data_IF_720231537963
#
_entry.id   IF_720231537963
#
_cell.length_a   1.000
_cell.length_b   1.000
_cell.length_c   1.000
_cell.angle_alpha   90.00
_cell.angle_beta   90.00
_cell.angle_gamma   90.00
#
_symmetry.space_group_name_H-M   'P 1'
#
loop_
_entity.id
_entity.type
_entity.pdbx_description
1 polymer ?
#
# COMPACT_ATOMS: atom_id res chain seq x y z
N UNK A 1 3.88 -12.28 -22.31
CA UNK A 1 2.44 -13.18 -22.10
C UNK A 1 1.95 -13.06 -23.36
N UNK A 2 0.81 -14.02 -23.41
CA UNK A 2 0.17 -14.57 -24.61
C UNK A 2 -1.66 -13.73 -23.84
N UNK A 3 -2.48 -13.36 -24.56
CA UNK A 3 -3.86 -13.22 -24.13
C UNK A 3 -4.80 -14.23 -23.41
N UNK A 4 -3.87 -15.32 -23.40
CA UNK A 4 -4.73 -16.84 -22.68
C UNK A 4 -3.77 -16.47 -21.15
N UNK A 5 -2.62 -16.09 -20.59
CA UNK A 5 -1.88 -16.15 -19.45
C UNK A 5 -3.02 -15.38 -18.71
N UNK A 6 -3.49 -16.33 -17.40
CA UNK A 6 -3.94 -15.85 -16.23
C UNK A 6 -3.28 -15.76 -15.03
N UNK A 7 -1.73 -16.15 -14.90
CA UNK A 7 -0.78 -15.83 -13.79
C UNK A 7 0.28 -15.32 -14.34
N UNK A 8 0.57 -14.28 -14.00
CA UNK A 8 2.25 -13.95 -14.04
C UNK A 8 3.15 -13.95 -12.47
N UNK A 9 4.11 -14.76 -12.80
CA UNK A 9 5.33 -14.75 -11.31
C UNK A 9 6.30 -13.98 -11.46
N UNK A 10 6.40 -12.92 -11.22
CA UNK A 10 7.99 -11.81 -11.32
C UNK A 10 8.44 -12.66 -10.06
N UNK A 11 9.74 -13.01 -10.67
CA UNK A 11 10.56 -13.95 -10.01
C UNK A 11 11.67 -13.09 -9.97
N UNK A 12 11.91 -11.91 -9.86
CA UNK A 12 13.09 -10.48 -10.33
C UNK A 12 12.68 -10.12 -8.71
N UNK A 13 14.02 -9.16 -8.25
CA UNK A 13 14.19 -8.11 -7.73
C UNK A 13 14.01 -6.61 -8.28
N UNK A 14 13.40 -5.97 -7.62
CA UNK A 14 13.11 -3.77 -8.16
C UNK A 14 12.10 -4.00 -9.17
N UNK A 15 11.20 -4.96 -9.41
CA UNK A 15 10.12 -4.96 -10.41
C UNK A 15 8.71 -4.35 -10.00
N UNK A 16 8.60 -4.74 -8.40
CA UNK A 16 7.20 -4.45 -7.73
C UNK A 16 6.77 -3.33 -8.19
N UNK A 17 7.00 -1.95 -8.20
CA UNK A 17 7.00 -0.77 -8.64
C UNK A 17 6.06 -0.71 -9.67
N UNK A 18 7.04 -1.61 -10.99
CA UNK A 18 6.37 -1.54 -12.21
C UNK A 18 5.11 -2.11 -12.42
N UNK A 19 4.91 -3.43 -11.69
CA UNK A 19 4.03 -4.36 -11.34
C UNK A 19 2.70 -3.67 -10.83
N UNK A 20 2.61 -2.89 -9.86
CA UNK A 20 1.89 -2.09 -9.18
C UNK A 20 1.39 -0.56 -9.99
N UNK A 21 2.37 -0.53 -10.71
CA UNK A 21 2.26 0.78 -12.07
C UNK A 21 1.18 0.19 -12.80
N UNK A 22 0.70 -1.20 -13.16
CA UNK A 22 -0.40 -2.07 -14.44
C UNK A 22 -1.24 -2.76 -13.60
N UNK A 23 -0.88 -2.18 -12.15
CA UNK A 23 -2.31 -3.24 -11.13
C UNK A 23 -3.46 -2.31 -11.35
N UNK A 24 -4.66 -2.98 -11.12
CA UNK A 24 -5.95 -2.62 -10.70
C UNK A 24 -6.08 -2.09 -9.88
N UNK A 25 -5.63 -2.67 -8.78
CA UNK A 25 -5.43 -3.27 -6.87
C UNK A 25 -4.37 -4.19 -6.57
N UNK A 26 -4.11 -4.14 -5.40
CA UNK A 26 -2.97 -4.60 -4.74
C UNK A 26 -3.24 -5.40 -3.75
N UNK A 27 -3.33 -6.65 -3.56
CA UNK A 27 -2.88 -7.40 -2.04
C UNK A 27 -1.80 -7.86 -1.44
N UNK A 28 -1.37 -6.97 -0.19
CA UNK A 28 -0.10 -7.12 0.17
C UNK A 28 0.07 -8.14 0.97
N UNK A 29 0.84 -8.75 0.91
CA UNK A 29 1.47 -10.51 1.46
C UNK A 29 2.12 -10.20 2.95
N UNK A 30 2.29 -11.10 4.12
CA UNK A 30 2.76 -11.42 5.19
C UNK A 30 1.79 -10.80 6.15
N UNK A 31 0.51 -10.72 5.62
CA UNK A 31 -0.33 -10.02 6.65
C UNK A 31 -1.77 -10.71 7.26
N UNK A 32 -1.73 -12.28 6.01
CA UNK A 32 -2.84 -13.21 6.48
C UNK A 32 -2.24 -14.29 7.29
N UNK A 33 -1.07 -14.11 8.05
CA UNK A 33 -0.52 -14.97 8.74
C UNK A 33 0.20 -14.16 9.72
N UNK A 34 0.84 -14.55 10.98
CA UNK A 34 1.10 -13.16 12.04
C UNK A 34 2.65 -13.31 11.57
N UNK A 35 2.89 -12.27 10.74
CA UNK A 35 4.38 -11.99 10.45
C UNK A 35 4.62 -10.93 10.35
N UNK A 36 3.16 -9.65 10.24
CA UNK A 36 3.19 -8.65 10.35
C UNK A 36 2.87 -7.21 9.14
N UNK A 37 2.84 -8.09 8.51
CA UNK A 37 2.48 -7.40 6.84
C UNK A 37 3.69 -6.87 6.29
N UNK A 38 3.68 -6.62 4.62
CA UNK A 38 4.27 -5.71 4.24
C UNK A 38 4.36 -4.24 4.01
N UNK A 39 4.94 -3.43 3.49
CA UNK A 39 4.36 -1.80 3.41
C UNK A 39 3.33 -1.64 2.67
N UNK A 40 2.42 -1.02 3.01
CA UNK A 40 1.20 -0.79 1.87
C UNK A 40 1.29 0.58 1.57
N UNK A 41 2.55 1.36 1.54
CA UNK A 41 2.56 2.77 1.27
C UNK A 41 3.12 2.19 -0.35
N UNK A 42 3.66 1.23 -0.74
CA UNK A 42 4.08 0.96 -1.92
C UNK A 42 3.07 0.95 -2.96
N UNK A 43 2.23 0.30 -2.48
CA UNK A 43 0.99 -0.06 -3.38
C UNK A 43 0.23 1.45 -3.92
N UNK A 44 0.03 2.21 -2.37
CA UNK A 44 -0.47 3.28 -2.02
C UNK A 44 -0.31 4.66 -3.24
N UNK A 45 1.18 4.66 -3.11
CA UNK A 45 1.55 5.85 -4.19
C UNK A 45 1.02 5.56 -5.45
N UNK A 46 0.80 4.49 -6.16
CA UNK A 46 0.09 3.90 -7.47
C UNK A 46 -1.50 4.38 -7.85
N UNK A 47 -1.94 4.87 -6.68
CA UNK A 47 -3.28 5.40 -6.50
C UNK A 47 -4.41 4.57 -6.76
N UNK A 48 -3.80 3.29 -5.96
CA UNK A 48 -4.89 1.86 -6.52
C UNK A 48 -5.27 1.05 -5.13
N UNK A 49 -6.48 0.63 -5.08
CA UNK A 49 -6.90 0.02 -3.72
C UNK A 49 -5.76 -1.18 -2.91
N UNK A 50 -5.71 -0.80 -2.03
CA UNK A 50 -4.77 -1.92 -0.85
C UNK A 50 -5.79 -2.50 0.00
N UNK A 51 -5.50 -4.12 -0.28
CA UNK A 51 -5.89 -5.03 0.54
C UNK A 51 -4.76 -5.78 1.67
N UNK A 52 -4.91 -5.94 2.87
CA UNK A 52 -4.29 -6.53 3.33
C UNK A 52 -4.84 -7.40 4.58
N UNK A 53 -4.66 -8.58 5.17
CA UNK A 53 -4.70 -9.34 6.12
C UNK A 53 -4.77 -8.47 7.36
N UNK A 54 -5.50 -8.81 8.32
CA UNK A 54 -5.43 -8.63 9.68
C UNK A 54 -4.04 -8.28 10.67
N UNK A 55 -3.13 -9.05 10.29
CA UNK A 55 -1.47 -9.30 11.10
C UNK A 55 -0.79 -7.80 10.31
N UNK A 56 -0.49 -6.69 10.91
CA UNK A 56 -0.67 -5.03 10.23
C UNK A 56 0.97 -4.99 11.26
N UNK A 57 0.98 -5.44 12.42
CA UNK A 57 1.53 -5.06 13.59
C UNK A 57 2.78 -4.71 12.86
N UNK A 58 3.83 -4.96 12.32
CA UNK A 58 5.18 -4.02 11.45
C UNK A 58 4.58 -2.58 11.21
N UNK A 59 3.60 -2.72 10.29
CA UNK A 59 2.81 -1.07 10.08
C UNK A 59 1.65 -0.62 10.76
N UNK A 60 2.13 -0.93 11.55
CA UNK A 60 0.40 -0.70 12.64
C UNK A 60 -0.13 1.01 12.25
N UNK A 61 0.81 1.52 12.55
CA UNK A 61 0.10 3.32 12.37
C UNK A 61 -0.06 3.69 10.72
N UNK A 62 0.72 2.89 9.72
CA UNK A 62 0.20 3.61 8.46
C UNK A 62 -1.43 2.71 8.21
N UNK A 63 -1.57 1.23 8.64
CA UNK A 63 -2.68 1.05 8.35
C UNK A 63 -3.33 1.77 9.13
N UNK A 64 -3.69 1.85 10.11
CA UNK A 64 -4.79 2.42 10.90
C UNK A 64 -4.65 3.99 9.99
N UNK A 65 -4.00 4.47 9.95
CA UNK A 65 -3.94 5.83 8.61
C UNK A 65 -5.13 5.39 7.88
N UNK A 66 -4.47 4.77 6.92
CA UNK A 66 -5.16 3.96 6.01
C UNK A 66 -6.55 3.73 5.95
N UNK A 67 -7.15 2.76 6.83
CA UNK A 67 -8.06 2.23 7.25
C UNK A 67 -9.07 3.67 7.79
N UNK A 68 -8.63 4.43 8.76
CA UNK A 68 -9.48 5.98 8.63
C UNK A 68 -9.75 5.97 7.82
N UNK A 69 -8.58 6.56 6.85
CA UNK A 69 -9.20 7.40 5.70
C UNK A 69 -9.58 6.56 4.53
N UNK A 70 -10.27 5.01 4.55
CA UNK A 70 -11.21 4.29 3.87
C UNK A 70 -9.58 3.99 2.26
N UNK A 71 -8.79 4.22 2.77
CA UNK A 71 -7.51 3.93 2.19
C UNK A 71 -6.63 1.88 2.33
N UNK A 72 -7.60 1.54 2.89
CA UNK A 72 -7.15 0.38 3.12
C UNK A 72 -8.27 -0.86 3.18
N UNK A 73 -8.38 -2.07 2.96
CA UNK A 73 -9.31 -2.98 2.81
C UNK A 73 -8.76 -4.05 3.66
N UNK A 74 -9.60 -4.16 4.44
CA UNK A 74 -8.68 -5.51 5.62
C UNK A 74 -9.78 -6.99 5.26
N UNK A 75 -9.08 -8.09 5.28
CA UNK A 75 -9.37 -9.38 4.32
C UNK A 75 -9.12 -10.50 5.53
N UNK A 76 -10.06 -10.97 6.09
CA UNK A 76 -9.82 -12.07 6.99
C UNK A 76 -9.56 -13.50 6.49
N UNK A 77 -10.14 -13.90 4.96
CA UNK A 77 -10.58 -15.44 4.44
C UNK A 77 -10.88 -15.30 3.40
N UNK A 78 -10.08 -16.09 2.39
CA UNK A 78 -10.72 -16.23 0.80
C UNK A 78 -11.80 -15.66 0.41
N UNK A 79 -12.96 -15.63 0.80
CA UNK A 79 -14.35 -15.59 0.92
C UNK A 79 -14.48 -14.21 0.65
N UNK A 80 -13.65 -13.62 1.66
CA UNK A 80 -13.98 -12.16 1.37
C UNK A 80 -12.63 -11.30 0.64
N UNK A 81 -12.08 -12.12 0.14
CA UNK A 81 -10.87 -11.62 -1.02
C UNK A 81 -11.41 -11.84 -2.13
N UNK A 82 -12.05 -13.07 -2.32
CA UNK A 82 -12.89 -13.64 -3.79
C UNK A 82 -13.85 -11.89 -3.95
N UNK A 83 -14.46 -12.07 -2.93
CA UNK A 83 -15.81 -10.89 -2.95
C UNK A 83 -15.47 -9.44 -3.24
N UNK A 84 -14.12 -9.05 -2.54
CA UNK A 84 -13.69 -7.89 -2.62
C UNK A 84 -12.97 -7.43 -3.82
N UNK A 85 -12.35 -8.15 -4.56
CA UNK A 85 -11.66 -8.30 -5.90
C UNK A 85 -12.77 -7.84 -7.05
N UNK A 86 -13.63 -9.11 -6.72
CA UNK A 86 -14.59 -8.97 -7.44
C UNK A 86 -15.23 -7.36 -7.55
N UNK A 87 -15.33 -6.70 -6.58
CA UNK A 87 -16.34 -5.39 -6.36
C UNK A 87 -15.11 -4.42 -6.62
N UNK A 88 -13.93 -4.90 -6.89
CA UNK A 88 -13.17 -3.59 -7.31
C UNK A 88 -12.98 -3.74 -8.76
N UNK A 89 -13.04 -5.12 -9.48
CA UNK A 89 -12.77 -4.90 -10.78
C UNK A 89 -14.06 -4.62 -11.93
N UNK A 90 -15.15 -4.95 -11.40
CA UNK A 90 -16.80 -4.58 -11.47
C UNK A 90 -16.84 -2.76 -11.26
N UNK A 91 -16.52 -2.44 -10.50
CA UNK A 91 -16.99 -1.19 -9.52
C UNK A 91 -15.67 -0.11 -10.09
N UNK A 92 -15.65 0.63 -11.35
CA UNK A 92 -14.94 1.55 -10.72
C UNK A 92 -14.75 2.75 -10.19
N UNK A 93 -15.80 3.53 -9.87
CA UNK A 93 -15.84 4.32 -8.60
C UNK A 93 -15.28 3.75 -7.79
N UNK A 94 -16.03 2.17 -7.06
CA UNK A 94 -15.62 1.85 -5.87
C UNK A 94 -13.88 1.90 -6.07
N UNK A 95 -13.43 1.44 -6.58
CA UNK A 95 -12.06 1.29 -6.97
C UNK A 95 -11.08 2.92 -6.84
N UNK A 96 -11.40 3.27 -7.32
CA UNK A 96 -10.96 4.93 -7.75
C UNK A 96 -11.30 5.74 -6.57
N UNK A 97 -12.23 5.31 -6.09
CA UNK A 97 -12.62 5.87 -4.46
C UNK A 97 -11.56 5.53 -3.36
N UNK A 98 -10.99 4.13 -3.32
CA UNK A 98 -10.18 3.43 -2.20
C UNK A 98 -8.93 3.77 -2.86
N UNK A 99 -8.64 3.92 -3.97
CA UNK A 99 -7.16 4.09 -4.53
C UNK A 99 -6.84 5.89 -4.34
N UNK A 100 -7.69 6.49 -4.33
CA UNK A 100 -7.75 8.19 -3.86
C UNK A 100 -7.21 8.35 -2.64
N UNK A 101 -8.18 7.64 -2.16
CA UNK A 101 -8.14 7.86 -0.66
C UNK A 101 -6.68 7.34 0.59
N UNK A 102 -6.48 6.23 -0.50
CA UNK A 102 -4.76 5.45 0.48
C UNK A 102 -3.71 6.86 -0.82
N UNK A 103 -3.44 6.61 -1.48
CA UNK A 103 -3.06 7.94 -2.27
C UNK A 103 -2.47 9.55 -1.36
N UNK A 104 -3.85 9.74 -0.83
CA UNK A 104 -3.87 10.78 0.14
C UNK A 104 -3.52 10.56 1.56
N UNK A 105 -3.26 9.80 2.01
CA UNK A 105 -2.73 9.54 2.83
C UNK A 105 -1.05 8.92 2.93
N UNK A 106 -0.23 8.87 1.58
CA UNK A 106 0.82 9.33 1.60
C UNK A 106 0.97 10.50 1.70
N UNK A 107 0.23 11.47 0.71
CA UNK A 107 0.48 12.90 0.76
C UNK A 107 0.39 13.32 1.85
N UNK A 108 0.01 13.15 3.53
CA UNK A 108 -0.69 13.45 4.63
C UNK A 108 0.73 13.12 4.89
N UNK A 109 0.97 11.99 5.26
CA UNK A 109 2.73 11.75 5.42
C UNK A 109 4.44 12.24 4.73
N UNK A 110 3.39 13.07 4.10
CA UNK A 110 5.33 13.70 3.36
C UNK A 110 6.02 14.67 4.06
N UNK A 111 6.87 14.84 3.46
CA UNK A 111 7.66 16.05 4.55
C UNK A 111 8.12 15.50 6.21
N UNK A 112 7.80 14.10 6.37
CA UNK A 112 8.35 13.71 7.58
C UNK A 112 9.91 13.77 7.96
N UNK A 113 10.54 13.83 6.35
CA UNK A 113 11.86 13.39 7.00
C UNK A 113 12.20 14.90 6.60
N UNK A 114 11.65 16.38 5.98
CA UNK A 114 12.36 16.84 6.56
C UNK A 114 11.81 17.68 7.68
N UNK A 115 10.67 17.82 8.26
CA UNK A 115 10.30 17.71 9.38
C UNK A 115 11.07 17.64 10.78
N UNK A 116 11.68 16.19 10.54
CA UNK A 116 12.66 15.29 11.13
C UNK A 116 13.97 16.33 11.30
N UNK A 117 14.14 16.35 10.25
CA UNK A 117 15.78 17.45 9.92
C UNK A 117 15.70 18.80 10.62
N UNK A 118 14.67 19.47 10.24
CA UNK A 118 14.68 20.65 10.87
C UNK A 118 14.45 20.78 12.86
N UNK A 119 13.75 19.42 12.74
CA UNK A 119 13.76 19.72 14.89
C UNK A 119 15.60 19.16 14.86
N UNK A 120 16.09 18.02 14.32
CA UNK A 120 17.55 17.72 14.02
C UNK A 120 18.68 19.18 14.11
N UNK A 121 18.58 20.16 13.04
CA UNK A 121 19.38 21.22 12.78
C UNK A 121 20.37 21.55 13.94
N UNK A 122 19.17 21.98 15.08
CA UNK A 122 20.27 22.55 16.37
C UNK A 122 20.78 21.49 16.74
N UNK A 123 20.89 20.49 16.73
CA UNK A 123 21.34 19.63 17.38
C UNK A 123 22.59 18.90 16.46
N UNK A 124 22.66 19.15 15.10
CA UNK A 124 23.67 18.67 14.05
C UNK A 124 25.64 19.30 14.38
N UNK A 125 26.47 18.90 14.25
CA UNK A 125 27.68 19.59 14.04
C UNK A 125 27.42 20.15 12.60
N UNK A 126 28.02 21.68 13.20
CA UNK A 126 28.33 22.65 11.45
C UNK A 126 28.49 22.06 10.46
N UNK A 127 27.75 22.28 9.63
CA UNK A 127 28.78 21.75 8.13
C UNK A 127 30.38 22.27 8.06
N UNK A 128 31.02 21.12 8.00
CA UNK A 128 32.26 21.47 8.04
C UNK A 128 32.49 20.97 5.95
N UNK A 129 32.82 21.96 5.31
CA UNK A 129 33.07 22.10 4.27
C UNK A 129 34.44 21.27 3.67
#
# INVERSE_FOLDING_TARGET
PSASTQVVVGDTMGELMLLYGIADLAFVGGSLVERGGHNPLEAAAHAIPVLMGPHTFNFKDICARLDQASGLITITDAATLAKEVSSLLTDADYRNFYGRHAVEVLYQNQGALQRLLQLLEPYLPPKTH
#
